data_IF_489036965675
#
_entry.id   IF_489036965675
#
_cell.length_a   1.000
_cell.length_b   1.000
_cell.length_c   1.000
_cell.angle_alpha   90.00
_cell.angle_beta   90.00
_cell.angle_gamma   90.00
#
_symmetry.space_group_name_H-M   'P 1'
#
loop_
_entity.id
_entity.type
_entity.pdbx_description
1 polymer ?
#
# COMPACT_ATOMS: atom_id res chain seq x y z
N UNK A 1 19.35 13.75 -7.14
CA UNK A 1 18.75 14.17 -6.20
C UNK A 1 17.60 13.24 -6.20
N UNK A 2 17.57 12.12 -5.41
CA UNK A 2 16.79 10.77 -5.22
C UNK A 2 15.61 11.29 -4.61
N UNK A 3 14.64 12.01 -4.80
CA UNK A 3 13.40 12.13 -4.14
C UNK A 3 13.09 10.75 -3.62
N UNK A 4 13.49 10.96 -2.31
CA UNK A 4 12.61 9.53 -1.08
C UNK A 4 10.72 10.26 -1.10
N UNK A 5 10.31 10.22 -2.12
CA UNK A 5 9.03 10.80 -1.62
C UNK A 5 8.29 9.56 -0.85
N UNK A 6 8.01 9.63 0.43
CA UNK A 6 7.09 8.94 0.88
C UNK A 6 5.57 8.79 0.46
N UNK A 7 5.53 7.60 0.43
CA UNK A 7 3.79 8.03 0.03
C UNK A 7 3.28 7.30 1.30
N UNK A 8 2.03 7.31 1.35
CA UNK A 8 1.18 6.95 2.56
C UNK A 8 0.00 5.82 1.46
N UNK A 9 0.02 4.82 2.06
CA UNK A 9 -0.19 3.88 0.96
C UNK A 9 -1.57 3.33 2.56
N UNK A 10 -3.00 3.49 2.21
CA UNK A 10 -4.01 2.66 3.26
C UNK A 10 -4.51 1.38 2.18
N UNK A 11 -4.88 0.28 2.37
CA UNK A 11 -5.14 -0.30 2.39
C UNK A 11 -6.44 -1.07 2.69
N UNK A 12 -7.67 -0.65 2.02
CA UNK A 12 -8.93 -1.35 3.05
C UNK A 12 -9.14 -2.70 2.62
N UNK A 13 -9.65 -3.66 3.24
CA UNK A 13 -10.51 -4.98 2.44
C UNK A 13 -11.60 -5.14 2.91
N UNK A 14 -12.53 -5.06 2.12
CA UNK A 14 -14.13 -5.10 2.12
C UNK A 14 -14.43 -6.21 2.24
N UNK A 15 -14.24 -7.71 2.16
CA UNK A 15 -14.06 -8.70 2.88
C UNK A 15 -14.30 -8.68 4.49
N UNK A 16 -13.45 -8.32 5.21
CA UNK A 16 -13.28 -8.51 6.68
C UNK A 16 -13.37 -7.15 7.42
N UNK A 17 -13.57 -6.31 6.18
CA UNK A 17 -13.16 -4.59 7.41
C UNK A 17 -11.57 -4.11 7.57
N UNK A 18 -10.39 -5.07 7.57
CA UNK A 18 -9.48 -4.58 7.89
C UNK A 18 -8.56 -3.82 7.11
N UNK A 19 -7.99 -2.59 7.88
CA UNK A 19 -7.62 -1.55 7.32
C UNK A 19 -5.82 -1.51 7.73
N UNK A 20 -4.84 -1.58 6.37
CA UNK A 20 -3.96 -1.32 7.04
C UNK A 20 -2.96 0.17 6.36
N UNK A 21 -2.38 0.60 6.94
CA UNK A 21 -1.45 2.03 7.00
C UNK A 21 -0.21 1.48 6.57
N UNK A 22 0.63 1.90 5.74
CA UNK A 22 1.65 1.48 5.04
C UNK A 22 2.62 2.57 4.82
N UNK A 23 3.64 2.59 4.93
CA UNK A 23 4.79 3.74 3.96
C UNK A 23 5.33 3.11 3.04
N UNK A 24 4.38 3.39 2.00
CA UNK A 24 5.58 2.98 0.84
C UNK A 24 6.72 4.40 0.25
N UNK A 25 7.28 3.42 -0.78
CA UNK A 25 8.85 4.49 -1.39
C UNK A 25 8.65 3.40 -2.95
N UNK A 26 8.92 5.03 -3.63
CA UNK A 26 9.38 4.74 -5.00
C UNK A 26 10.81 3.97 -5.11
N UNK A 27 11.01 2.69 -6.53
CA UNK A 27 12.07 2.54 -6.33
C UNK A 27 12.64 3.54 -7.34
N UNK A 28 14.23 3.37 -7.82
CA UNK A 28 14.54 3.96 -8.85
C UNK A 28 14.28 3.79 -10.34
N UNK A 29 12.94 2.80 -10.61
CA UNK A 29 12.21 2.17 -11.61
C UNK A 29 10.97 2.85 -11.74
N UNK A 30 10.68 3.73 -10.38
CA UNK A 30 8.75 4.20 -10.46
C UNK A 30 7.75 3.39 -9.94
N UNK A 31 8.20 2.19 -9.55
CA UNK A 31 7.50 1.22 -9.00
C UNK A 31 6.98 1.59 -7.73
N UNK A 32 6.32 1.18 -6.94
CA UNK A 32 5.81 1.76 -5.83
C UNK A 32 5.99 -0.17 -5.10
N UNK A 33 7.30 0.03 -3.91
CA UNK A 33 6.86 -0.79 -2.63
C UNK A 33 6.09 -0.48 -1.49
N UNK A 34 5.43 -1.25 -1.09
CA UNK A 34 4.55 -1.11 0.03
C UNK A 34 4.98 -2.52 1.07
N UNK A 35 5.11 -3.35 0.45
CA UNK A 35 5.50 -4.55 1.65
C UNK A 35 4.25 -5.73 1.76
N UNK A 36 3.04 -5.23 1.18
CA UNK A 36 1.66 -5.56 1.58
C UNK A 36 1.47 -7.07 0.42
N UNK A 37 1.60 -7.95 0.57
CA UNK A 37 1.11 -9.26 0.24
C UNK A 37 -0.15 -9.46 -0.24
N UNK A 38 -1.05 -9.62 1.15
CA UNK A 38 -2.34 -10.06 1.46
C UNK A 38 -2.79 -9.85 2.50
N UNK A 39 -4.02 -9.83 2.86
CA UNK A 39 -4.76 -9.23 3.94
C UNK A 39 -4.92 -10.91 4.57
N UNK A 40 -4.94 -10.58 6.05
CA UNK A 40 -5.39 -11.41 7.27
C UNK A 40 -6.45 -13.05 7.04
N UNK A 41 -7.27 -12.18 6.14
CA UNK A 41 -8.50 -13.00 6.05
C UNK A 41 -8.60 -13.86 4.71
N UNK A 42 -7.30 -13.79 3.93
CA UNK A 42 -6.92 -14.46 3.08
C UNK A 42 -7.18 -13.58 1.44
N UNK A 43 -7.92 -12.80 1.97
CA UNK A 43 -8.29 -11.66 0.52
C UNK A 43 -6.75 -10.90 -0.08
N UNK A 44 -6.83 -11.42 -1.30
CA UNK A 44 -5.71 -11.06 -1.77
C UNK A 44 -6.28 -10.01 -3.56
N UNK A 45 -7.53 -10.61 -3.41
CA UNK A 45 -7.82 -9.55 -5.53
C UNK A 45 -8.82 -8.48 -5.03
N UNK A 46 -9.86 -8.32 -3.90
CA UNK A 46 -10.56 -7.48 -3.72
C UNK A 46 -10.03 -6.31 -2.38
N UNK A 47 -8.93 -5.49 -2.49
CA UNK A 47 -8.86 -4.62 -1.62
C UNK A 47 -8.44 -3.20 -2.36
N UNK A 48 -9.28 -2.69 -1.50
CA UNK A 48 -9.08 -0.83 -1.70
C UNK A 48 -7.68 -0.35 -1.70
N UNK A 49 -7.13 0.14 -2.36
CA UNK A 49 -6.03 0.79 -2.23
C UNK A 49 -5.56 2.12 -2.42
N UNK A 50 -5.76 2.91 -1.10
CA UNK A 50 -5.22 4.54 -1.44
C UNK A 50 -4.02 4.64 -1.19
N UNK A 51 -3.16 5.46 -2.36
CA UNK A 51 -2.18 6.47 -2.17
C UNK A 51 -2.24 7.55 -2.31
N UNK A 52 -1.34 8.49 -0.73
CA UNK A 52 -1.13 9.46 -1.11
C UNK A 52 -0.06 9.97 -0.91
N UNK A 53 0.75 10.93 -2.06
CA UNK A 53 2.25 11.65 -1.39
C UNK A 53 1.70 12.56 -0.06
N UNK A 54 2.52 11.95 1.27
CA UNK A 54 3.21 12.56 2.26
C UNK A 54 3.67 14.28 2.09
#
# INVERSE_FOLDING_TARGET
MSEDRRYRVVIRCPKCGEKYILRGRKNKAGEMETGFRRCVCGNENQLHVDIAPE
#
